data_IF_354998589365
#
_entry.id   IF_354998589365
#
_cell.length_a   1.000
_cell.length_b   1.000
_cell.length_c   1.000
_cell.angle_alpha   90.00
_cell.angle_beta   90.00
_cell.angle_gamma   90.00
#
_symmetry.space_group_name_H-M   'P 1'
#
loop_
_entity.id
_entity.type
_entity.pdbx_description
1 polymer ?
#
# COMPACT_ATOMS: atom_id res chain seq x y z
N UNK A 1 -26.71 -15.39 9.00
CA UNK A 1 -26.43 -16.72 9.43
C UNK A 1 -25.20 -16.87 10.41
N UNK A 2 -25.43 -16.68 11.63
CA UNK A 2 -24.38 -16.22 12.43
C UNK A 2 -23.70 -18.02 12.87
N UNK A 3 -22.09 -18.06 11.86
CA UNK A 3 -21.54 -18.79 11.84
C UNK A 3 -21.07 -18.68 13.35
N UNK A 4 -20.88 -19.91 14.26
CA UNK A 4 -20.48 -19.92 15.91
C UNK A 4 -19.67 -21.14 15.39
N UNK A 5 -18.71 -20.96 14.47
CA UNK A 5 -18.19 -22.40 14.65
C UNK A 5 -16.13 -22.01 14.12
N UNK A 6 -15.64 -21.21 14.70
CA UNK A 6 -14.53 -20.95 14.79
C UNK A 6 -13.68 -21.91 14.79
N UNK A 7 -13.98 -22.76 16.08
CA UNK A 7 -13.16 -24.62 16.27
C UNK A 7 -13.26 -24.70 14.71
N UNK A 8 -14.41 -24.80 13.73
CA UNK A 8 -14.19 -25.84 12.85
C UNK A 8 -13.18 -25.63 11.71
N UNK A 9 -12.81 -24.01 12.00
CA UNK A 9 -11.54 -24.00 10.98
C UNK A 9 -11.10 -25.18 11.18
N UNK A 10 -10.27 -25.73 12.45
CA UNK A 10 -9.03 -26.65 12.76
C UNK A 10 -9.58 -27.71 12.51
N UNK A 11 -10.79 -28.19 11.99
CA UNK A 11 -11.64 -29.58 11.88
C UNK A 11 -11.51 -30.17 10.16
N UNK A 12 -11.19 -29.46 9.33
CA UNK A 12 -11.59 -29.02 8.02
C UNK A 12 -10.62 -30.04 7.43
N UNK A 13 -10.99 -31.16 6.00
CA UNK A 13 -10.40 -32.14 5.60
C UNK A 13 -10.00 -30.98 3.89
N UNK A 14 -8.46 -31.33 3.99
CA UNK A 14 -7.74 -30.53 3.47
C UNK A 14 -8.23 -29.81 1.95
N UNK A 15 -9.16 -30.38 1.16
CA UNK A 15 -9.64 -30.39 -0.13
C UNK A 15 -10.62 -28.77 -0.14
N UNK A 16 -11.04 -28.57 0.99
CA UNK A 16 -12.11 -27.65 1.11
C UNK A 16 -11.72 -26.50 2.05
N UNK A 17 -11.48 -25.45 1.81
CA UNK A 17 -10.74 -24.34 2.65
C UNK A 17 -12.16 -23.93 3.65
N UNK A 18 -11.96 -24.39 4.92
CA UNK A 18 -13.20 -23.31 5.71
C UNK A 18 -12.94 -21.57 6.21
N UNK A 19 -14.21 -21.09 6.07
CA UNK A 19 -13.46 -19.71 6.36
C UNK A 19 -14.41 -19.66 7.94
N UNK A 20 -14.43 -18.74 8.77
CA UNK A 20 -15.61 -17.88 9.51
C UNK A 20 -15.19 -16.65 9.65
N UNK A 21 -16.59 -16.12 9.59
CA UNK A 21 -16.66 -14.44 9.28
C UNK A 21 -17.21 -13.78 10.62
N UNK A 22 -16.59 -13.22 11.59
CA UNK A 22 -17.07 -12.98 12.69
C UNK A 22 -17.65 -11.15 12.73
N UNK A 23 -19.10 -11.69 12.43
CA UNK A 23 -20.09 -10.23 12.14
C UNK A 23 -19.65 -9.03 13.26
N UNK A 24 -18.86 -9.30 14.63
CA UNK A 24 -19.04 -8.37 15.91
C UNK A 24 -17.74 -7.95 15.64
N UNK A 25 -16.60 -8.25 14.80
CA UNK A 25 -15.51 -7.29 14.83
C UNK A 25 -15.27 -7.04 13.04
N UNK A 26 -16.17 -7.68 12.21
CA UNK A 26 -15.86 -7.68 10.67
C UNK A 26 -14.46 -8.16 10.27
N UNK A 27 -13.92 -9.21 11.04
CA UNK A 27 -12.81 -10.46 10.53
C UNK A 27 -13.30 -11.76 9.73
N UNK A 28 -12.52 -11.78 8.81
CA UNK A 28 -12.77 -13.23 7.44
C UNK A 28 -11.32 -14.00 8.71
N UNK A 29 -11.64 -15.02 9.25
CA UNK A 29 -10.65 -15.95 9.84
C UNK A 29 -10.33 -17.42 8.68
N UNK A 30 -9.11 -16.95 7.88
CA UNK A 30 -9.02 -18.32 7.07
C UNK A 30 -7.99 -19.34 7.72
N UNK A 31 -8.03 -20.80 7.12
CA UNK A 31 -6.89 -21.24 7.50
C UNK A 31 -6.73 -22.38 5.96
N UNK A 32 -5.97 -22.04 5.53
CA UNK A 32 -5.09 -22.50 4.54
C UNK A 32 -3.92 -23.42 3.98
N UNK A 33 -3.81 -24.56 3.91
CA UNK A 33 -2.62 -25.33 3.40
C UNK A 33 -1.63 -25.21 2.38
N UNK A 34 -0.22 -24.59 2.14
CA UNK A 34 0.48 -24.92 0.99
C UNK A 34 0.19 -26.53 0.39
N UNK A 35 0.20 -26.76 -0.77
CA UNK A 35 0.42 -27.47 -1.38
C UNK A 35 1.75 -27.53 -1.75
N UNK A 36 2.82 -27.07 -1.63
CA UNK A 36 4.35 -27.04 -1.76
C UNK A 36 4.88 -26.31 -0.40
N UNK A 37 6.07 -27.08 -0.02
CA UNK A 37 6.96 -26.60 0.93
C UNK A 37 7.35 -25.45 0.60
N UNK A 38 7.82 -24.87 1.23
CA UNK A 38 8.23 -23.24 1.57
C UNK A 38 9.88 -24.01 1.76
N UNK A 39 11.12 -23.11 0.82
CA UNK A 39 12.44 -23.20 1.43
C UNK A 39 12.62 -22.47 2.72
N UNK A 40 13.21 -23.16 3.65
CA UNK A 40 13.57 -22.28 5.33
C UNK A 40 12.59 -20.88 5.43
N UNK A 41 13.12 -19.82 5.57
CA UNK A 41 12.36 -18.54 5.53
C UNK A 41 11.87 -17.81 4.66
N UNK A 42 11.31 -18.84 3.79
CA UNK A 42 10.88 -17.75 2.11
C UNK A 42 9.29 -17.78 2.18
N UNK A 43 9.02 -16.31 1.68
CA UNK A 43 7.54 -16.83 1.45
C UNK A 43 6.60 -17.47 0.41
N UNK A 44 7.85 -18.02 -0.43
CA UNK A 44 6.92 -19.00 -1.38
C UNK A 44 7.74 -20.29 -1.28
N UNK A 45 7.21 -21.36 -2.23
CA UNK A 45 8.02 -22.23 -2.83
C UNK A 45 8.71 -22.25 -3.96
N UNK A 46 9.55 -22.95 -4.46
CA UNK A 46 10.31 -22.99 -5.06
C UNK A 46 9.42 -23.05 -6.76
N UNK A 47 8.13 -23.74 -6.37
CA UNK A 47 7.36 -23.62 -7.57
C UNK A 47 6.55 -22.11 -7.52
N UNK A 48 6.65 -21.24 -7.13
CA UNK A 48 5.48 -20.39 -7.02
C UNK A 48 5.19 -20.32 -6.10
N UNK A 49 4.46 -19.39 -5.68
CA UNK A 49 3.68 -17.96 -5.00
C UNK A 49 2.28 -19.16 -4.94
N UNK A 50 1.31 -19.53 -3.96
CA UNK A 50 0.21 -20.05 -4.19
C UNK A 50 -0.71 -19.04 -3.56
N UNK A 51 -1.74 -18.68 -4.21
CA UNK A 51 -2.93 -17.41 -4.26
C UNK A 51 -3.55 -17.81 -3.57
N UNK A 52 -4.61 -17.22 -2.89
CA UNK A 52 -5.44 -17.11 -2.00
C UNK A 52 -6.73 -16.16 -2.68
N UNK A 53 -7.60 -16.69 -3.41
CA UNK A 53 -8.39 -15.98 -3.80
C UNK A 53 -10.01 -15.36 -3.15
N UNK A 54 -10.32 -14.47 -2.51
CA UNK A 54 -10.92 -14.22 -1.90
C UNK A 54 -12.00 -13.33 -2.90
N UNK A 55 -13.59 -13.65 -3.31
CA UNK A 55 -14.23 -12.88 -3.46
C UNK A 55 -15.68 -12.66 -2.47
N UNK A 56 -15.96 -11.17 -2.31
CA UNK A 56 -16.79 -10.85 -2.10
C UNK A 56 -17.78 -10.11 -2.99
N UNK A 57 -18.89 -10.00 -2.36
CA UNK A 57 -20.13 -9.37 -2.71
C UNK A 57 -20.52 -8.33 -1.67
N UNK A 58 -19.91 -6.89 -2.44
CA UNK A 58 -20.58 -5.47 -1.46
C UNK A 58 -21.50 -4.58 -2.06
N UNK A 59 -22.50 -4.61 -1.06
CA UNK A 59 -23.45 -4.39 -1.36
C UNK A 59 -23.46 -2.45 -2.16
N UNK A 60 -24.21 -2.06 -3.15
CA UNK A 60 -24.05 -0.45 -3.23
C UNK A 60 -24.40 0.60 -2.35
N UNK A 61 -23.24 1.68 -2.03
CA UNK A 61 -23.62 2.03 -1.57
C UNK A 61 -22.80 1.76 0.11
N UNK A 62 -22.06 0.97 0.34
CA UNK A 62 -21.42 0.69 1.31
C UNK A 62 -20.28 1.32 1.25
N UNK A 63 -19.63 1.79 2.74
CA UNK A 63 -18.63 2.87 2.76
C UNK A 63 -17.56 2.13 3.16
N UNK A 64 -16.38 2.76 3.16
CA UNK A 64 -14.81 1.75 3.49
C UNK A 64 -15.33 1.29 4.86
N UNK A 65 -14.85 -0.17 5.41
CA UNK A 65 -15.03 -0.69 6.90
C UNK A 65 -13.31 -0.81 7.15
N UNK A 66 -13.16 0.42 8.05
CA UNK A 66 -12.16 0.12 9.17
C UNK A 66 -12.31 -0.96 10.18
N UNK A 67 -12.17 -2.52 10.87
CA UNK A 67 -12.36 -3.10 11.15
C UNK A 67 -11.23 -3.39 12.59
N UNK A 68 -10.34 -2.39 12.22
CA UNK A 68 -9.03 -2.43 13.18
C UNK A 68 -9.76 -2.01 15.04
N UNK A 69 -10.33 -0.77 15.01
CA UNK A 69 -10.93 -0.29 15.85
C UNK A 69 -12.00 -1.57 16.60
N UNK A 70 -12.36 -2.45 15.82
CA UNK A 70 -13.32 -2.97 16.71
C UNK A 70 -12.40 -4.71 16.69
N UNK A 71 -11.79 -4.73 16.14
CA UNK A 71 -10.53 -5.95 15.91
C UNK A 71 -10.12 -5.70 17.45
N UNK A 72 -9.36 -5.32 17.53
CA UNK A 72 -7.94 -4.52 18.56
C UNK A 72 -8.80 -4.03 19.52
N UNK A 73 -8.46 -4.61 21.05
CA UNK A 73 -7.15 -5.49 21.14
C UNK A 73 -7.85 -6.89 21.66
N UNK A 74 -9.02 -7.01 20.87
CA UNK A 74 -9.81 -8.01 21.53
C UNK A 74 -8.93 -9.31 20.59
N UNK A 75 -8.79 -9.32 19.29
CA UNK A 75 -7.74 -10.20 19.16
C UNK A 75 -6.36 -10.14 18.74
N UNK A 76 -5.49 -8.93 20.06
CA UNK A 76 -4.71 -8.94 19.81
C UNK A 76 -3.25 -9.73 20.89
N UNK A 77 -2.70 -10.72 19.93
CA UNK A 77 -2.02 -11.77 20.93
C UNK A 77 -0.53 -11.39 20.50
N UNK A 78 -0.05 -11.45 22.09
CA UNK A 78 1.20 -11.63 22.21
C UNK A 78 2.13 -12.65 21.55
N UNK A 79 3.47 -11.79 20.89
CA UNK A 79 4.39 -12.77 19.71
C UNK A 79 5.34 -13.99 20.94
N UNK A 80 5.19 -15.19 21.08
CA UNK A 80 5.60 -15.82 22.07
C UNK A 80 7.13 -16.22 21.83
N UNK A 81 7.12 -16.20 20.47
CA UNK A 81 8.09 -16.65 19.87
C UNK A 81 8.93 -15.64 18.86
N UNK A 82 10.25 -15.60 18.97
CA UNK A 82 10.98 -14.52 17.77
C UNK A 82 11.54 -15.27 16.41
N UNK A 83 9.96 -15.61 16.11
CA UNK A 83 10.24 -16.46 14.74
C UNK A 83 11.16 -14.87 13.49
N UNK A 84 12.35 -15.39 12.92
CA UNK A 84 12.94 -14.37 11.89
C UNK A 84 11.60 -14.00 11.14
N UNK A 85 11.42 -12.76 10.06
CA UNK A 85 10.17 -12.54 9.40
C UNK A 85 11.36 -13.29 8.21
N UNK A 86 10.10 -14.39 6.80
CA UNK A 86 10.10 -14.85 6.02
C UNK A 86 10.80 -13.24 4.82
N UNK A 87 11.90 -14.13 4.14
CA UNK A 87 12.49 -13.17 3.31
C UNK A 87 12.23 -13.28 1.97
N UNK A 88 11.76 -12.43 0.79
CA UNK A 88 11.41 -12.53 -0.28
C UNK A 88 12.57 -13.15 -0.95
N UNK A 89 12.01 -14.12 -1.81
CA UNK A 89 13.01 -15.06 -3.02
C UNK A 89 13.13 -13.83 -3.68
N UNK A 90 14.81 -14.16 -4.31
CA UNK A 90 15.08 -13.14 -5.02
C UNK A 90 14.39 -13.43 -6.29
N UNK A 91 14.09 -12.31 -7.15
CA UNK A 91 13.62 -12.26 -8.37
C UNK A 91 14.23 -13.01 -9.62
N UNK A 92 15.60 -13.26 -9.69
CA UNK A 92 16.04 -14.03 -10.41
C UNK A 92 15.82 -15.56 -10.11
N UNK A 93 15.00 -16.16 -9.20
CA UNK A 93 14.80 -17.35 -8.38
C UNK A 93 13.11 -17.60 -9.05
N UNK A 94 12.58 -16.71 -9.43
CA UNK A 94 10.50 -16.89 -9.43
C UNK A 94 10.68 -17.79 -10.80
N UNK A 95 9.60 -18.51 -10.95
CA UNK A 95 9.56 -18.63 -12.57
C UNK A 95 8.51 -17.88 -13.12
N UNK A 96 8.04 -17.16 -12.58
CA UNK A 96 6.44 -16.69 -12.97
C UNK A 96 6.86 -15.10 -13.31
N UNK A 97 6.24 -14.82 -14.33
CA UNK A 97 6.03 -13.33 -15.07
C UNK A 97 5.44 -12.31 -13.94
N UNK A 98 5.02 -13.26 -12.98
CA UNK A 98 4.23 -11.90 -12.20
C UNK A 98 4.84 -11.30 -11.08
N UNK A 99 5.22 -10.21 -10.97
CA UNK A 99 6.01 -9.68 -10.06
C UNK A 99 5.33 -8.78 -9.00
N UNK A 100 5.51 -8.51 -8.12
CA UNK A 100 4.75 -7.54 -7.31
C UNK A 100 6.39 -6.46 -6.46
N UNK A 101 5.67 -5.30 -6.70
CA UNK A 101 6.34 -4.20 -6.01
C UNK A 101 5.63 -4.13 -4.64
N UNK A 102 6.53 -4.53 -3.72
CA UNK A 102 6.32 -3.84 -2.06
C UNK A 102 6.75 -2.15 -2.24
N UNK A 103 5.66 -1.58 -1.67
CA UNK A 103 5.78 -0.04 -1.26
C UNK A 103 4.99 0.08 -0.09
N UNK A 104 6.43 1.12 1.07
CA UNK A 104 5.60 1.32 2.20
C UNK A 104 6.30 2.88 2.27
N UNK A 105 5.38 3.70 2.99
CA UNK A 105 5.29 4.61 2.79
C UNK A 105 5.11 5.55 4.20
N UNK A 106 5.92 6.50 4.59
CA UNK A 106 5.62 6.73 5.56
C UNK A 106 6.35 8.35 5.67
N UNK A 107 4.68 9.08 6.11
CA UNK A 107 4.97 10.73 6.58
C UNK A 107 4.85 10.93 7.97
N UNK A 108 6.20 10.99 8.62
CA UNK A 108 5.93 10.73 10.24
C UNK A 108 6.41 12.03 11.11
N UNK A 109 5.46 12.56 12.43
CA UNK A 109 5.64 13.56 13.40
C UNK A 109 6.05 12.80 14.60
N UNK A 110 7.35 12.82 14.89
CA UNK A 110 7.45 12.47 16.43
C UNK A 110 7.41 13.74 17.16
N UNK A 111 6.61 14.18 18.02
CA UNK A 111 6.25 15.17 18.87
C UNK A 111 6.12 14.12 20.57
N UNK A 112 7.77 13.86 20.63
CA UNK A 112 8.01 13.86 21.94
C UNK A 112 8.52 15.39 22.89
N UNK A 113 8.30 15.52 24.44
CA UNK A 113 8.67 17.00 24.66
C UNK A 113 9.94 17.10 24.53
N UNK A 114 10.84 16.36 23.96
CA UNK A 114 12.40 16.82 23.88
C UNK A 114 12.47 16.30 22.21
N UNK A 115 12.10 15.50 21.49
CA UNK A 115 12.34 15.09 20.33
C UNK A 115 11.00 15.53 19.34
N UNK A 116 11.93 16.56 18.19
CA UNK A 116 10.53 16.59 17.34
C UNK A 116 11.73 16.26 15.69
N UNK A 117 11.48 14.44 15.63
CA UNK A 117 11.94 14.43 14.61
C UNK A 117 10.66 14.13 13.46
N UNK A 118 11.07 15.20 12.32
CA UNK A 118 10.00 15.23 11.05
C UNK A 118 11.05 14.19 10.24
N UNK A 119 10.77 12.90 10.06
CA UNK A 119 11.09 12.35 8.66
C UNK A 119 9.78 11.39 7.88
N UNK A 120 10.30 11.57 6.52
CA UNK A 120 9.34 10.63 5.75
C UNK A 120 10.15 10.05 4.67
N UNK A 121 9.62 9.02 4.59
CA UNK A 121 10.39 7.94 3.47
C UNK A 121 9.62 7.08 2.78
N UNK A 122 9.97 6.79 1.53
CA UNK A 122 9.58 5.77 0.61
C UNK A 122 10.82 4.59 0.52
N UNK A 123 9.61 3.01 0.81
CA UNK A 123 10.63 2.07 1.04
C UNK A 123 10.32 0.86 -0.41
N UNK A 124 10.85 0.64 -1.15
CA UNK A 124 10.27 -0.03 -2.42
C UNK A 124 11.36 -1.40 -2.14
N UNK A 125 10.44 -2.24 -2.35
CA UNK A 125 11.31 -3.50 -2.09
C UNK A 125 12.63 -3.68 -1.19
N UNK A 126 12.29 -2.91 0.03
CA UNK A 126 13.09 -2.96 1.18
C UNK A 126 13.86 -1.98 1.19
N UNK A 127 14.31 -1.13 -0.33
CA UNK A 127 15.38 0.10 -0.49
C UNK A 127 14.82 1.45 -0.16
N UNK A 128 14.95 1.58 1.33
CA UNK A 128 13.82 3.00 2.07
C UNK A 128 14.94 4.30 1.20
N UNK A 129 14.66 5.36 1.12
CA UNK A 129 14.48 6.87 0.59
C UNK A 129 13.80 7.84 1.54
N UNK A 130 14.96 8.45 2.20
CA UNK A 130 14.46 9.56 3.09
C UNK A 130 14.14 10.61 2.26
N UNK A 131 12.94 11.49 2.65
CA UNK A 131 13.26 12.33 1.98
C UNK A 131 13.51 13.53 2.45
N UNK A 132 14.54 14.68 2.23
CA UNK A 132 15.03 15.60 2.47
C UNK A 132 14.65 17.08 3.05
N UNK A 133 13.80 17.16 2.14
CA UNK A 133 13.15 18.35 2.44
C UNK A 133 11.48 18.44 2.76
N UNK A 134 10.81 19.66 3.47
CA UNK A 134 9.45 20.25 3.44
C UNK A 134 9.08 20.20 2.46
N UNK A 135 7.92 19.39 2.09
CA UNK A 135 7.02 19.45 1.14
C UNK A 135 7.01 17.86 0.30
N UNK A 136 6.44 17.72 -0.93
CA UNK A 136 6.29 16.36 -1.20
C UNK A 136 7.55 16.13 -2.23
N UNK A 137 7.85 14.89 -1.92
CA UNK A 137 8.75 13.92 -2.35
C UNK A 137 7.95 12.75 -3.49
N UNK A 138 7.95 12.94 -4.68
CA UNK A 138 7.74 11.75 -5.85
C UNK A 138 8.80 11.09 -6.16
N UNK A 139 8.57 9.64 -5.75
CA UNK A 139 9.48 8.53 -6.40
C UNK A 139 8.60 7.71 -7.60
N UNK A 140 9.31 7.64 -8.70
CA UNK A 140 8.47 7.45 -9.94
C UNK A 140 9.23 5.88 -10.03
N UNK A 141 8.50 4.91 -10.38
CA UNK A 141 8.52 3.65 -11.43
C UNK A 141 8.00 3.06 -12.19
N UNK A 142 9.08 2.13 -13.14
CA UNK A 142 8.37 1.63 -14.87
C UNK A 142 7.26 1.25 -14.05
N UNK A 143 6.09 1.08 -14.20
CA UNK A 143 4.96 0.24 -14.17
C UNK A 143 4.99 -1.09 -14.92
N UNK A 144 6.16 -1.15 -15.87
CA UNK A 144 6.38 -2.81 -16.83
C UNK A 144 6.93 -3.54 -15.82
N UNK A 145 8.52 -3.07 -14.92
CA UNK A 145 9.02 -3.64 -14.44
C UNK A 145 9.26 -3.61 -12.65
N UNK A 146 9.27 -2.02 -12.39
CA UNK A 146 9.45 -1.88 -11.07
C UNK A 146 10.52 -1.71 -10.72
N UNK A 147 11.13 -1.43 -12.26
CA UNK A 147 12.63 -0.41 -11.47
C UNK A 147 12.03 1.26 -11.10
N UNK A 148 13.10 1.33 -10.69
CA UNK A 148 12.70 2.70 -10.40
C UNK A 148 13.64 4.02 -11.11
N UNK A 149 13.26 4.99 -11.94
CA UNK A 149 13.15 5.56 -12.81
C UNK A 149 13.67 7.18 -12.50
N UNK A 150 12.97 7.54 -11.29
CA UNK A 150 13.46 8.83 -10.61
C UNK A 150 12.85 9.12 -9.59
N UNK A 151 13.48 9.80 -8.67
CA UNK A 151 13.06 10.48 -7.21
C UNK A 151 13.32 12.06 -6.83
N UNK A 152 12.26 12.85 -7.13
CA UNK A 152 12.08 14.27 -7.51
C UNK A 152 11.31 14.53 -6.58
N UNK A 153 11.65 15.95 -4.87
CA UNK A 153 11.34 16.40 -4.32
C UNK A 153 10.80 17.71 -4.65
N UNK A 154 9.47 18.27 -4.15
CA UNK A 154 8.82 20.06 -4.34
C UNK A 154 8.82 20.16 -3.43
N UNK A 155 9.53 21.49 -3.06
CA UNK A 155 9.75 22.27 -1.65
C UNK A 155 8.50 22.58 -1.23
N UNK A 156 8.06 23.34 -0.07
CA UNK A 156 6.24 23.86 0.23
C UNK A 156 6.47 25.30 -1.01
N UNK A 157 7.73 25.84 -0.84
CA UNK A 157 7.74 27.18 -1.51
C UNK A 157 7.71 27.16 -2.89
N UNK A 158 8.05 25.72 -3.74
CA UNK A 158 7.84 25.81 -5.11
C UNK A 158 6.18 25.44 -4.91
N UNK A 159 5.58 24.78 -4.31
CA UNK A 159 4.19 24.26 -4.37
C UNK A 159 3.17 25.54 -4.19
N UNK A 160 3.82 26.54 -3.34
CA UNK A 160 2.76 27.87 -3.27
C UNK A 160 3.41 28.78 -4.30
N UNK A 161 4.38 28.67 -4.24
CA UNK A 161 5.23 30.02 -5.62
C UNK A 161 4.97 29.36 -7.09
N UNK A 162 5.13 28.46 -7.20
CA UNK A 162 5.66 28.09 -8.65
C UNK A 162 5.15 26.73 -9.40
N UNK A 163 3.56 26.43 -8.60
CA UNK A 163 3.14 25.26 -8.73
C UNK A 163 3.02 24.57 -10.67
N UNK A 164 3.39 25.11 -11.41
CA UNK A 164 3.61 24.83 -12.67
C UNK A 164 4.20 23.68 -12.71
N UNK A 165 5.34 23.93 -12.00
CA UNK A 165 6.61 23.24 -11.83
C UNK A 165 6.29 21.33 -11.55
N UNK A 166 5.80 21.17 -10.67
CA UNK A 166 5.27 19.80 -10.15
C UNK A 166 4.14 19.09 -11.30
N UNK A 167 3.39 20.43 -11.58
CA UNK A 167 2.54 19.99 -12.32
C UNK A 167 3.02 19.62 -14.51
N UNK A 168 4.18 20.33 -14.77
CA UNK A 168 4.70 19.68 -16.04
C UNK A 168 6.00 18.78 -15.60
N UNK A 169 6.58 18.53 -14.32
CA UNK A 169 6.84 17.29 -14.01
C UNK A 169 6.05 15.98 -14.16
N UNK A 170 4.64 16.22 -13.64
CA UNK A 170 3.71 14.77 -13.74
C UNK A 170 3.34 14.79 -15.37
N UNK A 171 3.20 15.70 -15.80
CA UNK A 171 2.45 15.88 -17.21
C UNK A 171 3.23 15.05 -18.02
N UNK A 172 4.63 15.36 -18.09
CA UNK A 172 5.98 14.72 -19.14
C UNK A 172 6.64 13.59 -18.39
N UNK A 173 5.85 12.74 -17.39
CA UNK A 173 5.90 11.12 -16.78
C UNK A 173 5.47 10.82 -17.66
N UNK A 174 6.34 9.25 -18.44
CA UNK A 174 5.86 8.02 -19.28
C UNK A 174 4.47 7.59 -18.72
N UNK A 175 3.68 7.46 -19.67
CA UNK A 175 2.47 6.56 -19.44
C UNK A 175 3.24 5.17 -19.18
N UNK A 176 2.30 4.84 -17.78
CA UNK A 176 2.46 3.36 -17.80
C UNK A 176 3.46 3.11 -16.12
N UNK A 177 3.42 4.66 -15.31
CA UNK A 177 4.46 4.74 -14.33
C UNK A 177 3.44 5.09 -13.17
N UNK A 178 3.94 4.22 -12.16
CA UNK A 178 3.43 4.30 -10.78
C UNK A 178 4.05 5.40 -10.40
N UNK A 179 3.54 6.20 -9.79
CA UNK A 179 3.93 7.40 -8.78
C UNK A 179 3.98 7.50 -7.29
N UNK A 180 4.23 7.72 -6.72
CA UNK A 180 4.85 7.45 -4.96
C UNK A 180 4.73 8.83 -4.57
N UNK A 181 3.77 8.92 -3.40
CA UNK A 181 4.07 10.37 -3.05
C UNK A 181 4.39 10.40 -1.19
N UNK A 182 5.58 10.74 -0.82
CA UNK A 182 5.49 11.01 0.90
C UNK A 182 5.51 12.90 0.68
N UNK A 183 4.62 12.94 1.85
CA UNK A 183 5.00 14.72 2.32
C UNK A 183 5.81 14.41 4.03
N UNK A 184 6.85 15.61 4.20
CA UNK A 184 7.61 16.68 4.99
C UNK A 184 7.06 17.43 5.29
N UNK A 185 7.28 17.24 6.75
CA UNK A 185 6.52 18.59 7.23
C UNK A 185 5.23 19.00 6.84
N UNK A 186 5.21 20.51 7.25
CA UNK A 186 3.61 20.92 6.98
C UNK A 186 3.14 20.87 6.09
N UNK A 187 2.12 19.94 5.23
CA UNK A 187 1.96 20.03 3.93
C UNK A 187 1.30 21.35 3.68
N UNK A 188 1.39 22.10 1.86
CA UNK A 188 0.36 22.89 1.80
C UNK A 188 -0.76 22.25 1.07
N UNK A 189 -1.70 22.02 1.68
CA UNK A 189 -3.15 21.46 1.38
C UNK A 189 -3.85 22.13 0.62
N UNK A 190 -3.94 23.01 0.12
CA UNK A 190 -4.41 23.95 -1.08
C UNK A 190 -3.46 24.08 -1.93
N UNK A 191 -4.28 24.57 -3.57
CA UNK A 191 -3.28 25.09 -4.36
C UNK A 191 -3.76 24.36 -5.63
N UNK A 192 -2.94 25.05 -6.97
CA UNK A 192 -3.64 24.10 -8.20
C UNK A 192 -2.43 22.83 -8.31
N UNK A 193 -1.27 22.78 -7.46
CA UNK A 193 -0.67 21.80 -7.46
C UNK A 193 -1.20 20.49 -7.07
N UNK A 194 -2.23 20.84 -6.55
CA UNK A 194 -3.31 19.48 -6.04
C UNK A 194 -3.94 18.64 -6.70
N UNK A 195 -4.19 19.35 -7.65
CA UNK A 195 -4.71 18.52 -9.15
C UNK A 195 -3.88 17.36 -9.56
N UNK A 196 -2.34 17.10 -9.59
CA UNK A 196 -1.49 16.78 -10.29
C UNK A 196 -1.92 15.06 -9.42
N UNK A 197 -2.64 14.84 -8.31
CA UNK A 197 -3.39 13.67 -7.41
C UNK A 197 -4.43 13.57 -8.16
N UNK A 198 -5.10 13.84 -9.09
CA UNK A 198 -6.03 13.71 -9.33
C UNK A 198 -5.63 12.86 -10.85
N UNK A 199 -4.74 13.77 -11.48
CA UNK A 199 -3.86 13.21 -12.44
C UNK A 199 -3.55 11.40 -12.52
N UNK A 200 -3.21 11.52 -11.40
CA UNK A 200 -2.90 10.09 -10.77
C UNK A 200 -3.44 9.21 -10.18
N UNK A 201 -4.59 9.48 -10.15
CA UNK A 201 -5.98 8.59 -9.80
C UNK A 201 -6.72 8.40 -8.66
N UNK A 202 -6.05 9.62 -8.15
CA UNK A 202 -6.87 10.74 -6.26
C UNK A 202 -8.47 11.20 -6.82
N UNK A 203 -8.92 10.10 -5.73
CA UNK A 203 -10.49 10.72 -5.66
C UNK A 203 -10.55 12.28 -5.27
N UNK A 204 -11.73 12.88 -5.96
CA UNK A 204 -11.67 14.29 -6.17
C UNK A 204 -12.37 14.99 -4.59
N UNK A 205 -13.04 13.68 -3.92
CA UNK A 205 -13.52 13.94 -2.86
C UNK A 205 -12.71 14.12 -1.63
N UNK A 206 -11.58 13.83 -1.82
CA UNK A 206 -10.55 13.70 -0.39
C UNK A 206 -9.95 15.02 -0.57
N UNK A 207 -9.98 15.38 1.01
CA UNK A 207 -9.26 16.85 1.07
C UNK A 207 -7.90 16.65 1.73
N UNK A 208 -6.97 17.24 1.47
CA UNK A 208 -5.36 16.94 1.96
C UNK A 208 -5.30 17.77 3.36
N UNK A 209 -4.50 17.12 4.45
CA UNK A 209 -4.19 17.19 5.58
C UNK A 209 -2.45 17.63 6.24
N UNK A 210 -2.38 17.90 7.18
CA UNK A 210 -0.86 18.19 7.01
C UNK A 210 -0.26 16.86 7.27
N UNK A 211 -0.67 15.66 6.73
CA UNK A 211 0.31 14.53 6.03
C UNK A 211 -0.53 13.41 4.88
N UNK A 212 0.10 13.56 3.75
CA UNK A 212 0.09 12.83 2.91
C UNK A 212 0.88 11.42 2.46
N UNK A 213 0.39 10.50 2.12
CA UNK A 213 1.39 9.33 1.57
C UNK A 213 0.62 9.23 0.36
N UNK A 214 0.54 8.60 -0.64
CA UNK A 214 -0.19 8.54 -2.03
C UNK A 214 0.67 7.31 -3.06
N UNK A 215 0.07 6.20 -3.24
CA UNK A 215 0.38 5.50 -4.40
C UNK A 215 -0.54 5.52 -5.51
N UNK A 216 -0.13 6.06 -6.58
CA UNK A 216 -0.70 6.47 -7.73
C UNK A 216 -0.19 5.62 -9.29
N UNK A 217 -1.75 6.53 -10.20
CA UNK A 217 -1.06 5.59 -11.49
C UNK A 217 -0.75 7.12 -12.65
N UNK A 218 0.30 6.85 -13.70
CA UNK A 218 0.08 7.83 -14.71
C UNK A 218 -0.49 6.77 -16.28
N UNK A 219 -1.26 7.01 -16.17
CA UNK A 219 -1.78 6.66 -17.46
C UNK A 219 -3.32 6.71 -18.34
N UNK A 220 -3.68 5.47 -18.83
CA UNK A 220 -5.27 6.06 -19.72
C UNK A 220 -5.83 4.91 -18.70
N UNK A 221 -5.81 4.46 -17.29
CA UNK A 221 -7.12 3.86 -16.61
C UNK A 221 -6.53 3.76 -15.08
N UNK A 222 -7.67 3.61 -14.56
CA UNK A 222 -7.21 4.05 -12.99
C UNK A 222 -6.85 2.33 -12.48
N UNK A 223 -5.75 1.76 -11.89
CA UNK A 223 -5.74 0.43 -11.15
C UNK A 223 -6.34 0.34 -10.05
N UNK A 224 -7.03 -0.57 -9.06
CA UNK A 224 -7.86 -1.08 -8.20
C UNK A 224 -6.76 -0.58 -6.56
N UNK A 225 -5.67 -0.66 -7.04
CA UNK A 225 -4.54 -0.45 -6.20
C UNK A 225 -4.31 1.21 -5.11
N UNK A 226 -4.58 2.00 -6.50
CA UNK A 226 -4.44 3.51 -6.02
C UNK A 226 -5.26 3.87 -4.88
N UNK A 227 -4.25 4.30 -3.84
CA UNK A 227 -4.91 4.74 -2.82
C UNK A 227 -3.92 5.72 -2.15
N UNK A 228 -4.41 7.06 -1.24
CA UNK A 228 -4.24 8.02 -0.66
C UNK A 228 -4.31 7.55 0.72
N UNK A 229 -3.35 8.10 1.55
CA UNK A 229 -3.60 8.35 3.21
C UNK A 229 -3.24 9.74 3.36
N UNK A 230 -4.37 10.64 4.51
CA UNK A 230 -3.98 11.95 4.58
C UNK A 230 -4.57 11.66 6.11
N UNK A 231 -3.56 12.62 7.16
CA UNK A 231 -3.69 12.70 8.60
C UNK A 231 -2.67 13.72 9.15
N UNK A 232 -3.43 14.10 10.23
CA UNK A 232 -2.43 15.53 10.99
C UNK A 232 -1.50 15.28 11.45
N UNK A 233 -0.81 14.14 11.98
CA UNK A 233 0.13 13.13 12.50
C UNK A 233 1.07 12.37 11.86
N UNK A 234 0.42 11.14 11.15
CA UNK A 234 1.10 10.55 10.36
C UNK A 234 0.07 9.96 9.18
N UNK A 235 0.03 9.76 8.23
CA UNK A 235 -0.07 9.01 6.65
C UNK A 235 0.51 8.04 6.80
N UNK A 236 -0.34 6.88 6.55
CA UNK A 236 1.49 5.47 6.32
C UNK A 236 0.41 4.82 5.03
N UNK A 237 1.30 3.90 3.86
CA UNK A 237 0.44 3.17 3.39
C UNK A 237 1.63 1.88 2.90
N UNK A 238 1.10 0.94 3.31
CA UNK A 238 1.58 -0.54 3.05
C UNK A 238 1.45 -1.30 2.29
N UNK A 239 1.25 -1.48 0.98
CA UNK A 239 0.83 -2.19 -0.79
C UNK A 239 1.72 -3.14 -1.14
N UNK A 240 0.85 -4.09 -1.93
CA UNK A 240 1.66 -4.93 -2.71
C UNK A 240 1.29 -4.30 -4.39
N UNK A 241 1.94 -4.03 -5.17
CA UNK A 241 1.29 -3.70 -6.25
C UNK A 241 2.32 -4.76 -7.94
N UNK A 242 0.94 -5.09 -8.37
CA UNK A 242 1.25 -6.15 -9.06
C UNK A 242 2.01 -5.54 -10.43
N UNK A 243 2.93 -6.45 -10.94
CA UNK A 243 3.62 -5.65 -12.20
C UNK A 243 4.39 -6.91 -13.36
N UNK A 244 3.93 -6.72 -14.24
CA UNK A 244 3.52 -5.51 -14.99
C UNK A 244 1.98 -5.19 -15.09
N UNK A 245 2.05 -4.09 -14.67
CA UNK A 245 0.87 -2.67 -14.06
C UNK A 245 -0.13 -2.87 -15.83
N UNK A 246 -1.62 -4.02 -15.80
CA UNK A 246 -1.94 -3.98 -17.01
C UNK A 246 -3.88 -3.86 -16.17
N UNK A 247 -4.69 -3.55 -17.17
CA UNK A 247 -5.83 -3.14 -17.13
C UNK A 247 -6.47 -4.01 -16.89
N UNK A 248 -7.50 -4.72 -15.69
CA UNK A 248 -8.01 -5.54 -15.37
C UNK A 248 -9.57 -5.24 -16.29
N UNK A 249 -9.85 -6.00 -16.97
CA UNK A 249 -11.42 -5.68 -17.41
C UNK A 249 -11.94 -6.64 -16.69
N UNK A 250 -13.21 -5.99 -15.97
CA UNK A 250 -14.01 -6.49 -15.07
C UNK A 250 -14.77 -7.53 -15.45
N UNK A 251 -14.45 -8.60 -15.14
CA UNK A 251 -15.68 -9.60 -16.00
C UNK A 251 -16.86 -9.52 -15.33
#
# INVERSE_FOLDING_TARGET
MRTTQRDKINQSHLSRGYYYWEEDTGLLFLRVKAHNEKEDFAFCSVKGCERVKITAVIPKGSGPSDCMTQAYPLHAEMPIVDVPMPRKLPSAKLRTTDHFLEVKLESYNTRFFHIKEDFAYTEVNGRKLYQPDDGVQLTVMSGHDGRLVESKGFRNSILQGVPAQIESYVNNLTDHSIVIITSKGRLVTRGPWTRILELLGADKTLNLRDKLTFVGFKGTFRPDWVRMEVDEERAKIHQVLPIPVVKKIKL
#
